data_IF_512411650844
#
_entry.id   IF_512411650844
#
_cell.length_a   1.000
_cell.length_b   1.000
_cell.length_c   1.000
_cell.angle_alpha   90.00
_cell.angle_beta   90.00
_cell.angle_gamma   90.00
#
_symmetry.space_group_name_H-M   'P 1'
#
loop_
_entity.id
_entity.type
_entity.pdbx_description
1 polymer ?
#
# COMPACT_ATOMS: atom_id res chain seq x y z
N UNK A 1 -17.58 0.74 -31.39
CA UNK A 1 -16.39 1.49 -30.58
C UNK A 1 -16.98 2.37 -29.44
N UNK A 2 -17.69 3.20 -29.43
CA UNK A 2 -18.21 3.26 -27.52
C UNK A 2 -18.64 1.44 -26.77
N UNK A 3 -19.37 0.74 -27.36
CA UNK A 3 -19.57 -0.29 -26.39
C UNK A 3 -18.51 -1.12 -25.95
N UNK A 4 -17.52 -1.31 -26.90
CA UNK A 4 -16.13 -1.63 -26.26
C UNK A 4 -15.06 -1.32 -25.11
N UNK A 5 -15.37 0.25 -25.46
CA UNK A 5 -14.76 1.54 -24.47
C UNK A 5 -15.38 1.20 -22.86
N UNK A 6 -16.88 0.87 -23.02
CA UNK A 6 -17.66 0.71 -21.99
C UNK A 6 -17.36 -0.87 -20.98
N UNK A 7 -17.07 -2.00 -21.65
CA UNK A 7 -16.59 -3.25 -21.04
C UNK A 7 -15.06 -2.79 -20.94
N UNK A 8 -14.26 -2.30 -21.34
CA UNK A 8 -13.16 -2.36 -20.97
C UNK A 8 -12.76 -1.19 -19.60
N UNK A 9 -13.72 0.12 -19.69
CA UNK A 9 -13.66 1.08 -18.34
C UNK A 9 -14.42 -0.06 -17.61
N UNK A 10 -15.33 -0.66 -17.31
CA UNK A 10 -16.42 -1.74 -16.59
C UNK A 10 -14.86 -2.90 -16.05
N UNK A 11 -14.28 -3.43 -16.63
CA UNK A 11 -13.26 -4.30 -16.18
C UNK A 11 -11.77 -3.83 -15.84
N UNK A 12 -11.40 -2.40 -16.26
CA UNK A 12 -10.71 -1.91 -15.35
C UNK A 12 -10.80 -1.37 -14.03
N UNK A 13 -12.31 -0.70 -13.35
CA UNK A 13 -12.42 -0.83 -12.12
C UNK A 13 -12.47 -2.63 -11.87
N UNK A 14 -12.90 -3.34 -12.30
CA UNK A 14 -12.81 -4.48 -11.80
C UNK A 14 -11.41 -5.07 -11.40
N UNK A 15 -10.22 -5.26 -12.89
CA UNK A 15 -8.73 -5.00 -12.01
C UNK A 15 -8.21 -4.52 -11.28
N UNK A 16 -8.93 -3.24 -11.29
CA UNK A 16 -8.21 -2.44 -9.91
C UNK A 16 -8.97 -3.25 -8.55
N UNK A 17 -9.86 -3.26 -8.21
CA UNK A 17 -10.82 -3.50 -7.45
C UNK A 17 -9.89 -5.40 -6.80
N UNK A 18 -10.04 -5.91 -7.79
CA UNK A 18 -9.45 -7.34 -7.05
C UNK A 18 -7.89 -7.28 -7.13
N UNK A 19 -7.08 -5.89 -7.17
CA UNK A 19 -5.65 -6.10 -7.24
C UNK A 19 -5.74 -5.25 -5.89
N UNK A 20 -6.71 -5.13 -4.77
CA UNK A 20 -7.21 -4.92 -3.48
C UNK A 20 -7.16 -5.91 -2.74
N UNK A 21 -7.12 -6.74 -3.02
CA UNK A 21 -7.21 -8.52 -2.42
C UNK A 21 -5.92 -9.01 -2.41
N UNK A 22 -4.89 -8.12 -2.98
CA UNK A 22 -3.76 -8.99 -2.77
C UNK A 22 -2.82 -8.15 -1.25
N UNK A 23 -3.88 -6.98 -0.56
CA UNK A 23 -2.96 -6.48 0.41
C UNK A 23 -4.13 -7.34 1.46
N UNK A 24 -3.55 -6.79 3.11
CA UNK A 24 -4.13 -7.12 4.31
C UNK A 24 -5.88 -6.86 4.26
N UNK A 25 -6.53 -7.40 4.89
CA UNK A 25 -6.44 -9.02 5.67
C UNK A 25 -6.19 -10.03 4.58
N UNK A 26 -6.52 -9.97 2.93
CA UNK A 26 -6.62 -11.11 2.35
C UNK A 26 -5.76 -11.59 1.99
N UNK A 27 -4.39 -10.90 1.47
CA UNK A 27 -2.82 -11.54 0.92
C UNK A 27 -3.32 -12.12 0.12
N UNK A 28 -4.05 -12.29 -1.11
CA UNK A 28 -4.10 -13.15 -2.45
C UNK A 28 -3.05 -12.22 -3.32
N UNK A 29 -1.90 -12.52 -3.14
CA UNK A 29 -0.58 -12.22 -3.97
C UNK A 29 -0.76 -12.23 -5.58
N UNK A 30 -1.68 -13.50 -5.65
CA UNK A 30 -1.52 -13.89 -6.96
C UNK A 30 -2.09 -13.29 -7.80
N UNK A 31 -3.24 -12.88 -7.12
CA UNK A 31 -4.24 -11.75 -8.00
C UNK A 31 -3.56 -10.51 -8.78
N UNK A 32 -2.51 -10.31 -8.42
CA UNK A 32 -1.66 -9.24 -8.95
C UNK A 32 -0.72 -9.38 -9.86
N UNK A 33 -0.56 -10.37 -10.24
CA UNK A 33 0.22 -10.81 -11.48
C UNK A 33 -0.78 -10.97 -12.58
N UNK A 34 -1.90 -11.32 -12.31
CA UNK A 34 -3.11 -10.77 -13.27
C UNK A 34 -3.71 -9.61 -13.18
N UNK A 35 -4.15 -8.98 -12.71
CA UNK A 35 -4.67 -7.09 -12.57
C UNK A 35 -3.02 -6.48 -12.96
N UNK A 36 -2.26 -6.48 -12.99
CA UNK A 36 -1.06 -5.92 -13.52
C UNK A 36 -0.76 -5.87 -14.75
N UNK A 37 -0.33 -7.42 -14.87
CA UNK A 37 -0.40 -7.58 -16.75
C UNK A 37 -1.36 -7.19 -17.51
N UNK A 38 -2.90 -7.29 -17.36
CA UNK A 38 -4.41 -7.13 -17.87
C UNK A 38 -4.39 -5.78 -17.99
N UNK A 39 -3.80 -4.66 -16.54
CA UNK A 39 -3.86 -3.40 -16.90
C UNK A 39 -2.87 -2.99 -17.87
N UNK A 40 -1.19 -3.23 -17.99
CA UNK A 40 -0.57 -3.01 -18.51
C UNK A 40 -0.40 -3.47 -20.52
N UNK A 41 -1.13 -4.70 -20.18
CA UNK A 41 -1.70 -5.53 -21.88
C UNK A 41 -3.05 -4.56 -22.01
N UNK A 42 -3.90 -3.96 -21.32
CA UNK A 42 -4.60 -2.73 -21.48
C UNK A 42 -4.26 -1.39 -22.48
N UNK A 43 -3.28 -1.26 -21.52
CA UNK A 43 -2.42 0.26 -21.92
C UNK A 43 -1.53 -0.10 -23.44
N UNK A 44 -1.15 -1.10 -23.52
CA UNK A 44 -0.52 -1.10 -24.87
C UNK A 44 -1.23 -1.49 -26.05
N UNK A 45 -2.12 -2.27 -25.93
CA UNK A 45 -3.33 -2.42 -26.71
C UNK A 45 -4.17 -1.06 -27.33
N UNK A 46 -4.29 -0.24 -26.23
CA UNK A 46 -4.85 0.97 -26.41
C UNK A 46 -3.70 1.75 -26.82
N UNK A 47 -2.45 1.93 -26.48
CA UNK A 47 -1.80 2.64 -27.32
C UNK A 47 -1.25 2.05 -29.29
N UNK A 48 -1.79 0.85 -29.34
CA UNK A 48 -1.89 0.42 -30.98
C UNK A 48 -3.19 1.51 -31.04
N UNK A 49 -4.17 1.36 -30.77
CA UNK A 49 -5.38 1.75 -31.66
C UNK A 49 -5.57 3.26 -31.53
N UNK A 50 -5.04 4.14 -30.18
CA UNK A 50 -5.15 5.21 -30.25
C UNK A 50 -4.01 6.27 -29.04
N UNK A 51 -3.92 7.18 -29.66
CA UNK A 51 -2.84 7.75 -29.01
C UNK A 51 -3.65 9.14 -28.25
N UNK A 52 -5.05 8.88 -27.51
CA UNK A 52 -5.81 9.98 -27.51
C UNK A 52 -5.04 10.03 -25.65
N UNK A 53 -4.36 10.96 -25.57
CA UNK A 53 -3.93 11.06 -24.17
C UNK A 53 -5.21 10.91 -22.54
N UNK A 54 -6.47 11.52 -23.71
CA UNK A 54 -7.62 11.63 -22.17
C UNK A 54 -7.74 10.07 -22.02
N UNK A 55 -7.45 9.25 -23.08
CA UNK A 55 -8.22 7.82 -22.82
C UNK A 55 -7.17 6.76 -21.99
N UNK A 56 -6.15 7.18 -22.16
CA UNK A 56 -4.59 6.85 -20.99
C UNK A 56 -5.12 7.14 -19.71
N UNK A 57 -4.77 8.59 -19.26
CA UNK A 57 -5.58 9.17 -18.55
C UNK A 57 -6.78 8.68 -17.55
N UNK A 58 -8.02 8.02 -18.40
CA UNK A 58 -9.08 7.50 -17.74
C UNK A 58 -8.93 6.08 -17.46
N UNK A 59 -7.81 5.34 -18.59
CA UNK A 59 -7.75 4.05 -17.85
C UNK A 59 -6.87 3.74 -16.86
N UNK A 60 -5.83 4.36 -16.43
CA UNK A 60 -5.26 4.26 -15.22
C UNK A 60 -6.56 5.02 -14.28
N UNK A 61 -6.94 5.49 -13.73
CA UNK A 61 -7.97 6.14 -13.14
C UNK A 61 -8.80 5.78 -12.98
N UNK A 62 -9.46 5.03 -13.57
CA UNK A 62 -10.28 3.97 -13.69
C UNK A 62 -9.83 2.92 -12.78
N UNK A 63 -8.31 2.25 -13.01
CA UNK A 63 -8.01 1.03 -12.35
C UNK A 63 -7.94 1.65 -10.86
N UNK A 64 -6.88 2.88 -11.27
CA UNK A 64 -6.74 3.44 -9.60
C UNK A 64 -7.91 3.73 -8.94
N UNK A 65 -9.21 3.67 -9.19
CA UNK A 65 -10.23 4.09 -8.55
C UNK A 65 -11.06 2.87 -7.87
N UNK A 66 -10.94 1.62 -8.92
CA UNK A 66 -11.14 0.35 -8.38
C UNK A 66 -10.12 -0.02 -7.34
N UNK A 67 -9.11 0.26 -7.26
CA UNK A 67 -7.87 0.10 -6.32
C UNK A 67 -8.28 0.91 -5.13
N UNK A 68 -8.48 1.88 -5.46
CA UNK A 68 -8.36 2.59 -3.82
C UNK A 68 -9.89 2.51 -3.32
N UNK A 69 -10.72 2.15 -4.07
CA UNK A 69 -12.02 1.98 -3.46
C UNK A 69 -12.65 1.01 -2.66
N UNK A 70 -11.65 0.21 -3.24
CA UNK A 70 -11.47 -0.90 -2.03
C UNK A 70 -11.00 -1.41 -1.31
N UNK A 71 -10.37 -0.29 -0.77
CA UNK A 71 -8.84 -0.67 0.03
C UNK A 71 -9.35 0.47 0.88
N UNK A 72 -9.98 1.27 1.07
CA UNK A 72 -9.86 2.53 1.63
C UNK A 72 -11.15 3.14 2.02
N UNK A 73 -12.58 1.66 1.79
CA UNK A 73 -13.82 2.58 2.16
C UNK A 73 -13.93 2.39 3.86
N UNK A 74 -12.69 1.77 4.96
CA UNK A 74 -12.52 1.80 6.22
C UNK A 74 -12.44 3.80 6.59
N UNK A 75 -11.74 4.00 5.66
CA UNK A 75 -11.89 5.72 6.11
C UNK A 75 -12.75 6.63 6.76
N UNK A 76 -13.75 5.93 5.96
CA UNK A 76 -16.06 6.56 6.39
C UNK A 76 -15.54 6.39 7.62
N UNK A 77 -14.90 4.68 8.33
CA UNK A 77 -15.91 4.78 9.60
C UNK A 77 -15.05 6.08 10.81
N UNK A 78 -13.87 6.79 10.41
CA UNK A 78 -13.54 8.04 11.33
C UNK A 78 -14.57 8.85 11.49
N UNK A 79 -15.74 8.91 10.11
CA UNK A 79 -16.71 9.90 10.42
C UNK A 79 -17.78 9.61 11.49
N UNK A 80 -18.26 8.44 11.83
CA UNK A 80 -18.81 7.73 12.56
C UNK A 80 -19.10 7.99 14.10
N UNK A 81 -17.29 8.16 14.12
CA UNK A 81 -17.55 9.23 15.42
C UNK A 81 -17.73 10.35 16.37
N UNK A 82 -18.21 11.28 15.26
CA UNK A 82 -19.08 12.49 15.08
C UNK A 82 -20.18 12.30 14.40
N UNK A 83 -21.72 12.52 14.89
CA UNK A 83 -22.76 12.72 14.78
C UNK A 83 -22.64 13.75 13.23
N UNK A 84 -22.53 15.18 13.77
CA UNK A 84 -22.02 16.11 12.92
C UNK A 84 -21.58 15.69 11.44
N UNK A 85 -20.56 14.74 11.47
CA UNK A 85 -19.89 14.74 9.96
C UNK A 85 -20.33 12.92 9.14
N UNK A 86 -21.57 12.26 9.56
CA UNK A 86 -21.96 11.21 9.50
C UNK A 86 -22.57 11.17 8.07
N UNK A 87 -22.80 12.63 7.59
CA UNK A 87 -23.72 12.97 6.50
C UNK A 87 -22.11 12.87 5.21
N UNK A 88 -21.25 13.43 5.54
CA UNK A 88 -20.22 13.05 4.73
C UNK A 88 -19.67 11.60 4.22
N UNK A 89 -20.22 10.46 5.01
CA UNK A 89 -19.64 9.19 5.02
C UNK A 89 -19.48 8.48 3.51
N UNK A 90 -20.75 9.29 2.62
CA UNK A 90 -20.63 8.44 1.28
C UNK A 90 -20.24 9.33 0.11
N UNK A 91 -19.77 10.77 0.63
CA UNK A 91 -18.91 11.67 -0.63
C UNK A 91 -17.30 10.94 0.06
N UNK A 92 -17.01 10.64 1.28
CA UNK A 92 -15.61 10.39 1.53
C UNK A 92 -15.35 9.05 0.56
N UNK A 93 -16.18 8.18 0.40
CA UNK A 93 -16.05 6.82 0.12
C UNK A 93 -15.34 6.95 -1.26
N UNK A 94 -16.39 7.85 -2.27
CA UNK A 94 -15.98 8.56 -3.63
C UNK A 94 -14.93 9.18 -3.51
N UNK A 95 -14.96 10.44 -2.79
CA UNK A 95 -13.99 11.74 -3.50
C UNK A 95 -12.24 10.77 -3.20
N UNK A 96 -12.71 10.32 -1.70
CA UNK A 96 -10.68 10.24 -1.38
C UNK A 96 -10.65 9.05 -2.54
N UNK A 97 -10.85 8.14 -2.74
CA UNK A 97 -10.64 6.89 -4.23
C UNK A 97 -10.62 7.78 -4.97
N UNK A 98 -11.31 8.44 -5.86
CA UNK A 98 -11.54 9.18 -7.17
C UNK A 98 -9.91 10.04 -6.93
N UNK A 99 -9.87 10.91 -6.28
CA UNK A 99 -8.56 11.90 -6.09
C UNK A 99 -7.03 11.27 -6.36
N UNK A 100 -7.47 9.77 -5.23
CA UNK A 100 -6.06 9.34 -5.28
C UNK A 100 -5.94 8.34 -6.18
N UNK A 101 -6.60 8.40 -7.02
CA UNK A 101 -7.33 7.38 -8.58
C UNK A 101 -6.54 8.60 -9.73
N UNK A 102 -6.42 10.42 -9.59
CA UNK A 102 -5.72 11.08 -10.37
C UNK A 102 -3.83 10.45 -10.45
N UNK A 103 -3.58 9.82 -9.67
CA UNK A 103 -2.09 9.68 -9.71
C UNK A 103 -1.73 8.35 -10.72
N UNK A 104 -2.54 7.33 -10.81
CA UNK A 104 -2.45 6.43 -11.22
C UNK A 104 -2.89 6.89 -12.72
N UNK A 105 -3.95 8.07 -13.40
CA UNK A 105 -4.08 8.79 -14.27
C UNK A 105 -2.99 9.08 -14.81
N UNK A 106 -2.71 9.88 -14.11
CA UNK A 106 -1.07 10.73 -14.56
C UNK A 106 -0.42 9.29 -14.96
N UNK A 107 -0.17 8.42 -14.25
CA UNK A 107 0.95 7.79 -14.53
C UNK A 107 0.74 6.87 -15.83
N UNK A 108 -0.63 6.38 -16.07
CA UNK A 108 -1.25 6.08 -17.75
C UNK A 108 -0.64 7.15 -18.81
N UNK A 109 -1.09 8.22 -18.25
CA UNK A 109 -0.86 9.45 -19.22
C UNK A 109 0.89 9.65 -19.17
N UNK A 110 1.43 9.93 -18.60
CA UNK A 110 3.07 10.31 -18.05
C UNK A 110 3.35 8.86 -19.03
N UNK A 111 3.04 7.44 -18.99
CA UNK A 111 3.39 6.53 -20.09
C UNK A 111 3.29 6.56 -21.30
N UNK A 112 1.90 6.97 -21.87
CA UNK A 112 2.18 7.39 -23.53
C UNK A 112 2.98 8.46 -23.66
N UNK A 113 3.13 9.29 -22.97
CA UNK A 113 3.98 10.57 -23.40
C UNK A 113 5.53 9.82 -23.90
N UNK A 114 5.91 9.23 -22.95
CA UNK A 114 7.60 8.57 -22.62
C UNK A 114 7.43 7.32 -23.36
N UNK A 115 6.27 6.73 -23.95
CA UNK A 115 6.43 5.27 -24.18
C UNK A 115 7.78 5.57 -25.86
N UNK A 116 8.23 4.24 -25.28
CA UNK A 116 9.68 3.75 -26.16
C UNK A 116 9.10 3.15 -27.12
N UNK A 117 9.27 3.16 -28.37
CA UNK A 117 8.84 2.01 -29.66
C UNK A 117 8.98 0.69 -29.42
N UNK A 118 10.08 0.05 -28.79
CA UNK A 118 10.29 -0.90 -28.09
C UNK A 118 9.47 -2.26 -26.99
N UNK A 119 9.49 -2.93 -26.84
CA UNK A 119 8.10 -3.65 -26.32
C UNK A 119 9.40 -4.23 -24.60
N UNK A 120 10.16 -4.38 -24.56
CA UNK A 120 10.90 -4.44 -23.22
C UNK A 120 11.47 -3.08 -22.72
N UNK A 121 11.68 -1.70 -23.57
CA UNK A 121 11.76 -0.73 -22.82
C UNK A 121 11.08 -0.15 -22.46
N UNK A 122 9.10 -0.17 -23.24
CA UNK A 122 8.20 0.36 -22.94
C UNK A 122 7.72 -0.21 -20.94
N UNK A 123 8.14 -1.37 -21.23
CA UNK A 123 7.81 -2.62 -19.93
C UNK A 123 8.37 -1.69 -18.47
N UNK A 124 9.71 -1.71 -19.05
CA UNK A 124 10.33 -0.31 -17.82
C UNK A 124 10.36 0.36 -17.72
N UNK A 125 9.54 0.91 -18.68
CA UNK A 125 9.39 2.53 -18.43
C UNK A 125 8.08 2.41 -17.88
N UNK A 126 7.13 1.45 -18.28
CA UNK A 126 5.67 1.54 -17.55
C UNK A 126 6.11 0.96 -16.13
N UNK A 127 6.78 0.28 -15.49
CA UNK A 127 7.19 0.24 -13.83
C UNK A 127 8.11 1.31 -13.63
N UNK A 128 9.07 2.12 -14.19
CA UNK A 128 9.30 3.48 -13.38
C UNK A 128 8.36 4.62 -13.20
N UNK A 129 7.90 4.94 -14.40
CA UNK A 129 6.58 5.78 -14.50
C UNK A 129 5.67 6.15 -13.16
N UNK A 130 5.24 4.24 -12.90
CA UNK A 130 4.60 4.02 -11.78
C UNK A 130 4.98 3.81 -10.52
N UNK A 131 5.97 3.26 -10.83
CA UNK A 131 6.68 3.13 -9.27
C UNK A 131 7.23 5.12 -9.16
N UNK A 132 7.47 5.92 -9.92
CA UNK A 132 7.90 6.82 -9.24
C UNK A 132 6.65 7.64 -8.87
N UNK A 133 5.58 7.93 -9.51
CA UNK A 133 3.82 8.15 -9.36
C UNK A 133 3.45 8.14 -8.08
N UNK A 134 4.08 6.63 -7.40
CA UNK A 134 3.28 6.07 -6.28
C UNK A 134 4.45 6.68 -4.83
N UNK A 135 5.87 7.30 -5.83
CA UNK A 135 6.66 7.71 -4.37
C UNK A 135 6.35 9.36 -4.52
N UNK A 136 6.12 9.92 -5.43
CA UNK A 136 5.19 11.31 -5.59
C UNK A 136 4.27 10.82 -4.61
N UNK A 137 3.20 10.36 -4.74
CA UNK A 137 1.71 10.23 -4.01
C UNK A 137 2.21 9.86 -2.73
N UNK A 138 3.07 9.38 -1.76
CA UNK A 138 3.90 8.98 -0.79
C UNK A 138 4.42 10.17 -0.20
N UNK A 139 4.87 11.26 -0.84
CA UNK A 139 5.50 12.31 -0.03
C UNK A 139 5.01 13.92 -0.40
N UNK A 140 4.22 14.06 -1.15
CA UNK A 140 3.26 15.28 -1.84
C UNK A 140 2.07 15.34 -1.07
N UNK A 141 1.70 16.96 -0.65
CA UNK A 141 0.28 16.86 -0.11
C UNK A 141 0.17 16.17 1.75
N UNK A 142 1.06 16.29 2.31
CA UNK A 142 1.71 15.44 3.57
C UNK A 142 1.76 13.76 3.22
N UNK A 143 1.28 13.52 2.23
CA UNK A 143 1.97 12.43 1.60
C UNK A 143 0.85 11.54 2.03
N UNK A 144 0.59 10.25 1.21
CA UNK A 144 -0.11 9.08 1.31
C UNK A 144 0.34 7.92 1.05
N UNK A 145 1.43 7.19 1.91
CA UNK A 145 1.97 5.90 1.24
C UNK A 145 1.80 4.69 1.75
N UNK A 146 0.48 4.74 2.31
CA UNK A 146 -0.25 3.23 2.52
C UNK A 146 -0.97 3.16 1.33
N UNK A 147 -0.97 1.54 1.32
CA UNK A 147 -2.01 0.71 -0.12
C UNK A 147 -0.44 0.51 -1.00
N UNK A 148 0.84 0.57 -0.88
CA UNK A 148 1.92 0.67 -1.54
C UNK A 148 1.26 -1.03 -2.18
N UNK A 149 1.88 -1.63 -3.24
CA UNK A 149 1.80 -2.75 -3.74
C UNK A 149 3.22 -3.58 -3.05
N UNK A 150 4.14 -3.16 -2.57
CA UNK A 150 5.34 -3.97 -1.95
C UNK A 150 4.20 -4.96 -0.74
N UNK A 151 3.34 -3.84 -0.21
CA UNK A 151 2.60 -4.74 1.00
C UNK A 151 1.64 -6.15 0.50
N UNK A 152 1.64 -6.60 -0.52
CA UNK A 152 0.69 -7.53 -0.97
C UNK A 152 2.18 -8.76 -0.39
N UNK A 153 3.25 -8.53 -0.43
CA UNK A 153 3.67 -9.00 0.80
C UNK A 153 4.16 -9.39 2.03
N UNK A 154 3.62 -8.86 2.74
CA UNK A 154 2.93 -8.30 4.09
C UNK A 154 3.06 -9.96 4.80
N UNK A 155 2.66 -10.48 4.42
CA UNK A 155 2.43 -12.25 5.19
C UNK A 155 3.96 -12.94 4.58
N UNK A 156 4.91 -12.23 4.07
CA UNK A 156 6.53 -12.64 3.54
C UNK A 156 7.71 -12.03 3.93
N UNK A 157 7.41 -12.08 5.55
CA UNK A 157 8.56 -10.84 6.44
C UNK A 157 9.90 -11.20 5.12
N UNK A 158 10.03 -12.19 4.55
CA UNK A 158 11.44 -12.82 4.57
C UNK A 158 11.48 -11.70 3.17
N UNK A 159 10.77 -11.76 2.15
CA UNK A 159 10.89 -10.77 1.18
C UNK A 159 11.06 -9.34 1.36
N UNK A 160 10.25 -9.32 2.38
CA UNK A 160 10.18 -7.99 3.09
C UNK A 160 11.73 -6.86 3.27
N UNK A 161 12.27 -8.02 4.07
CA UNK A 161 13.63 -7.58 4.50
C UNK A 161 14.78 -7.11 3.98
N UNK A 162 14.44 -7.09 2.63
CA UNK A 162 15.47 -6.62 1.29
C UNK A 162 15.01 -5.18 1.63
N UNK A 163 13.33 -4.39 1.94
CA UNK A 163 13.86 -3.06 2.90
C UNK A 163 14.33 -2.35 3.41
N UNK A 164 15.05 -3.02 3.86
CA UNK A 164 16.33 -3.00 4.64
C UNK A 164 17.81 -2.37 4.03
N UNK A 165 17.48 -2.69 2.60
CA UNK A 165 18.51 -2.13 1.74
C UNK A 165 18.29 -1.26 0.48
N UNK A 166 17.35 -1.81 -0.04
CA UNK A 166 16.66 -1.02 -1.45
C UNK A 166 16.05 0.17 -0.61
N UNK A 167 15.48 -0.17 0.41
CA UNK A 167 13.84 0.93 0.81
C UNK A 167 12.36 0.45 0.04
N UNK A 168 11.52 1.18 0.53
CA UNK A 168 9.94 0.35 0.41
C UNK A 168 9.60 0.77 -1.12
N UNK A 169 10.08 2.18 -1.43
CA UNK A 169 9.75 2.72 -3.27
C UNK A 169 10.53 2.11 -3.91
N UNK A 170 11.42 1.37 -3.55
CA UNK A 170 12.62 0.60 -4.83
C UNK A 170 11.87 -0.97 -4.71
N UNK A 171 11.72 -1.08 -3.55
CA UNK A 171 10.73 -2.62 -3.53
C UNK A 171 9.51 -2.36 -4.30
N UNK A 172 8.43 -1.62 -4.00
CA UNK A 172 7.68 -1.67 -4.69
C UNK A 172 7.55 -1.03 -5.82
N UNK A 173 8.84 -0.56 -6.94
CA UNK A 173 8.58 -0.52 -8.24
C UNK A 173 9.45 -2.08 -8.51
N UNK A 174 9.74 -2.31 -7.87
CA UNK A 174 10.57 -3.99 -8.69
C UNK A 174 8.60 -4.74 -8.44
N UNK A 175 8.10 -4.86 -7.30
CA UNK A 175 6.71 -5.38 -7.57
C UNK A 175 5.61 -4.86 -8.48
N UNK A 176 5.87 -3.66 -8.41
CA UNK A 176 4.86 -3.53 -10.30
C UNK A 176 5.48 -4.37 -11.15
N UNK A 177 7.06 -4.13 -11.16
CA UNK A 177 7.69 -4.72 -12.58
C UNK A 177 7.43 -6.34 -12.33
N UNK A 178 7.33 -7.38 -11.05
CA UNK A 178 7.00 -8.37 -10.79
C UNK A 178 5.71 -8.90 -11.20
N UNK A 179 4.54 -8.20 -10.78
CA UNK A 179 3.23 -8.22 -11.40
C UNK A 179 2.89 -8.29 -12.71
N UNK A 180 3.68 -7.21 -13.45
CA UNK A 180 2.92 -6.79 -14.93
C UNK A 180 4.38 -8.21 -15.96
N UNK A 181 5.16 -8.35 -15.59
CA UNK A 181 6.24 -9.44 -16.08
C UNK A 181 5.28 -10.64 -16.84
N UNK A 182 4.42 -11.42 -16.62
CA UNK A 182 3.44 -12.27 -16.93
C UNK A 182 2.92 -12.04 -18.25
N UNK A 183 2.73 -10.49 -18.64
CA UNK A 183 1.91 -10.21 -19.73
C UNK A 183 3.04 -10.35 -20.91
N UNK A 184 4.27 -10.79 -20.43
CA UNK A 184 5.56 -10.93 -22.16
C UNK A 184 5.09 -12.48 -22.46
N UNK A 185 4.48 -13.74 -21.88
CA UNK A 185 3.61 -14.35 -22.40
C UNK A 185 3.15 -13.93 -23.75
N UNK A 186 1.60 -13.30 -23.49
CA UNK A 186 0.95 -12.01 -24.69
C UNK A 186 1.43 -11.63 -25.51
N UNK A 187 2.50 -10.37 -24.93
CA UNK A 187 2.94 -9.30 -25.61
C UNK A 187 4.57 -9.47 -26.12
N UNK A 188 4.90 -10.47 -26.13
CA UNK A 188 6.46 -10.85 -26.37
C UNK A 188 6.36 -10.72 -27.86
N UNK A 189 8.05 -10.12 -28.44
CA UNK A 189 8.30 -10.05 -29.48
C UNK A 189 9.33 -10.40 -29.84
N UNK A 190 10.09 -11.42 -28.81
CA UNK A 190 11.64 -12.15 -28.77
C UNK A 190 11.64 -13.00 -27.30
N UNK A 191 12.38 -14.12 -27.22
CA UNK A 191 12.80 -14.81 -26.05
C UNK A 191 13.53 -14.10 -25.05
N UNK A 192 13.83 -12.50 -25.32
CA UNK A 192 14.77 -12.07 -24.32
C UNK A 192 13.41 -11.44 -22.80
N UNK A 193 12.58 -11.18 -23.18
CA UNK A 193 10.77 -10.83 -22.46
C UNK A 193 10.98 -11.48 -21.38
N UNK A 194 10.67 -13.12 -21.88
CA UNK A 194 10.52 -14.34 -21.50
C UNK A 194 11.98 -14.62 -19.98
N UNK A 195 13.22 -14.18 -20.47
CA UNK A 195 14.36 -14.46 -19.86
C UNK A 195 13.85 -13.36 -18.87
N UNK A 196 13.79 -11.98 -19.13
CA UNK A 196 13.34 -11.14 -17.89
C UNK A 196 12.18 -11.46 -17.10
N UNK A 197 11.20 -12.29 -17.31
CA UNK A 197 10.25 -12.62 -16.72
C UNK A 197 10.82 -13.77 -14.99
N UNK A 198 11.31 -14.95 -16.03
CA UNK A 198 12.30 -15.40 -14.80
C UNK A 198 13.32 -14.52 -14.67
N UNK A 199 14.08 -13.81 -14.76
CA UNK A 199 14.45 -13.19 -13.71
C UNK A 199 14.21 -12.62 -12.67
N UNK A 200 12.82 -11.69 -13.06
CA UNK A 200 12.20 -11.26 -11.61
C UNK A 200 11.73 -12.49 -10.72
N UNK A 201 11.46 -13.73 -10.95
CA UNK A 201 10.86 -14.64 -10.13
C UNK A 201 12.55 -15.02 -9.74
N UNK A 202 13.44 -15.40 -9.78
CA UNK A 202 14.71 -15.80 -9.27
C UNK A 202 15.05 -14.65 -8.36
N UNK A 203 15.05 -13.22 -8.92
CA UNK A 203 15.10 -12.12 -7.94
C UNK A 203 14.42 -12.54 -6.35
N UNK A 204 13.20 -12.14 -6.81
CA UNK A 204 11.98 -12.80 -5.89
C UNK A 204 12.80 -13.77 -4.93
N UNK A 205 13.12 -15.18 -5.41
CA UNK A 205 13.48 -15.87 -5.05
C UNK A 205 14.96 -15.52 -4.01
N UNK A 206 15.62 -14.93 -4.50
CA UNK A 206 17.18 -14.31 -3.69
C UNK A 206 16.41 -13.72 -2.87
N UNK A 207 15.49 -12.90 -2.59
CA UNK A 207 15.04 -11.81 -1.67
C UNK A 207 14.65 -12.73 -0.96
N UNK A 208 14.03 -13.82 -0.76
CA UNK A 208 13.66 -14.63 0.10
C UNK A 208 14.81 -15.48 0.97
N UNK A 209 15.51 -16.29 -0.07
CA UNK A 209 16.21 -16.46 0.64
C UNK A 209 18.00 -15.89 1.21
N UNK A 210 17.45 -14.25 1.12
CA UNK A 210 18.52 -13.91 1.91
C UNK A 210 17.77 -13.04 3.31
N UNK A 211 16.41 -12.67 3.25
CA UNK A 211 15.52 -12.86 4.78
C UNK A 211 15.57 -13.77 5.66
N UNK A 212 15.61 -15.29 4.94
CA UNK A 212 15.44 -16.03 5.32
C UNK A 212 16.74 -16.71 6.55
N UNK A 213 17.72 -16.48 6.22
CA UNK A 213 19.19 -16.46 6.53
C UNK A 213 18.83 -15.20 7.64
N UNK A 214 18.77 -13.92 7.42
CA UNK A 214 18.47 -12.87 8.59
C UNK A 214 17.53 -13.23 9.66
N UNK A 215 16.08 -13.92 9.28
CA UNK A 215 15.43 -14.53 10.01
C UNK A 215 16.50 -15.34 11.12
N UNK A 216 16.79 -16.39 10.71
CA UNK A 216 17.39 -17.33 11.27
C UNK A 216 18.75 -17.04 12.47
N UNK A 217 19.25 -15.96 11.53
CA UNK A 217 20.50 -15.07 11.99
C UNK A 217 19.84 -14.54 13.76
N UNK A 218 18.75 -13.88 13.67
CA UNK A 218 18.29 -13.13 14.22
C UNK A 218 17.98 -14.40 15.36
N UNK A 219 17.01 -14.94 15.37
CA UNK A 219 16.50 -16.13 15.71
C UNK A 219 17.94 -17.09 17.12
N UNK A 220 19.21 -16.86 16.14
CA UNK A 220 20.34 -17.39 16.86
C UNK A 220 21.11 -17.08 17.49
N UNK A 221 20.84 -15.47 17.38
CA UNK A 221 21.61 -14.51 18.08
C UNK A 221 21.00 -14.34 19.88
N UNK A 222 22.09 -14.37 20.38
CA UNK A 222 21.76 -14.51 22.17
C UNK A 222 21.73 -12.94 22.54
N UNK A 223 20.35 -12.53 23.11
CA UNK A 223 19.48 -11.54 23.79
C UNK A 223 20.62 -11.41 25.04
N UNK A 224 21.03 -10.10 25.26
CA UNK A 224 21.10 -9.91 26.41
C UNK A 224 20.48 -9.67 27.16
N UNK A 225 20.19 -10.55 28.50
CA UNK A 225 18.71 -10.08 29.67
C UNK A 225 19.18 -8.59 29.64
N UNK A 226 17.62 -7.53 29.35
CA UNK A 226 18.10 -6.11 30.09
C UNK A 226 17.50 -6.49 31.14
N UNK A 227 18.26 -5.42 32.53
CA UNK A 227 17.94 -5.61 34.02
C UNK A 227 16.68 -4.77 33.71
N UNK A 228 15.72 -4.58 33.17
CA UNK A 228 14.50 -3.61 33.08
C UNK A 228 13.31 -4.58 32.12
N UNK A 229 12.23 -4.62 32.57
CA UNK A 229 11.17 -5.17 31.85
C UNK A 229 10.35 -3.88 30.85
N UNK A 230 10.13 -4.31 29.82
CA UNK A 230 8.97 -3.46 28.61
C UNK A 230 7.76 -3.65 28.80
N UNK A 231 6.36 -3.37 29.58
CA UNK A 231 5.49 -3.66 29.24
C UNK A 231 4.39 -3.03 28.14
N UNK A 232 4.00 -2.92 27.02
CA UNK A 232 2.81 -2.40 26.34
C UNK A 232 1.99 -2.50 26.32
N UNK A 233 1.31 -1.61 26.80
CA UNK A 233 -0.40 -1.55 27.26
C UNK A 233 -1.20 -1.08 26.21
N UNK A 234 -1.86 -2.17 26.14
CA UNK A 234 -2.75 -1.95 25.33
C UNK A 234 -4.23 -1.49 25.93
N UNK A 235 -4.82 -0.59 26.25
CA UNK A 235 -5.53 -0.13 27.04
C UNK A 235 -7.01 0.03 26.95
N UNK A 236 -7.38 -0.65 25.35
CA UNK A 236 -8.93 -0.78 25.04
C UNK A 236 -10.25 0.26 25.60
N UNK A 237 -9.41 1.55 25.57
CA UNK A 237 -9.91 2.75 26.14
C UNK A 237 -10.94 3.19 24.58
N UNK A 238 -12.41 3.38 25.15
CA UNK A 238 -13.17 3.74 23.89
C UNK A 238 -12.69 5.73 23.40
N UNK A 239 -12.52 5.74 22.11
CA UNK A 239 -12.27 6.76 21.83
C UNK A 239 -13.53 8.12 22.05
N UNK A 240 -14.64 7.79 22.25
CA UNK A 240 -15.70 8.69 23.09
C UNK A 240 -15.16 9.58 24.01
N UNK A 241 -14.05 9.27 24.85
CA UNK A 241 -13.51 10.09 25.51
C UNK A 241 -13.01 11.26 25.39
N UNK A 242 -12.59 11.63 23.84
CA UNK A 242 -12.14 12.71 23.17
C UNK A 242 -13.24 13.39 22.63
N UNK A 243 -14.59 13.21 22.62
CA UNK A 243 -15.56 13.95 22.46
C UNK A 243 -16.43 14.13 23.61
N UNK A 244 -16.60 13.37 24.61
CA UNK A 244 -17.33 13.87 26.28
C UNK A 244 -16.02 14.28 27.24
N UNK A 245 -16.37 15.55 27.80
CA UNK A 245 -16.16 15.96 28.75
C UNK A 245 -15.48 15.00 29.70
N UNK A 246 -14.35 13.91 29.49
CA UNK A 246 -13.49 13.07 30.44
C UNK A 246 -12.46 13.44 31.17
N UNK A 247 -12.66 13.68 32.82
CA UNK A 247 -11.64 13.90 33.38
C UNK A 247 -10.19 13.65 32.73
N UNK A 248 -9.45 14.17 32.51
CA UNK A 248 -7.72 13.77 32.33
C UNK A 248 -7.35 12.77 33.18
N UNK A 249 -7.52 13.38 34.23
CA UNK A 249 -6.52 12.69 35.46
C UNK A 249 -7.61 10.97 36.07
N UNK A 250 -8.47 10.64 35.48
CA UNK A 250 -9.52 9.55 35.51
C UNK A 250 -8.74 8.31 34.24
N UNK A 251 -8.66 9.35 33.62
CA UNK A 251 -7.69 8.58 32.38
C UNK A 251 -6.21 7.64 32.84
N UNK A 252 -5.70 8.80 33.26
CA UNK A 252 -4.47 8.38 33.62
C UNK A 252 -4.62 7.43 34.77
N UNK A 253 -5.19 7.61 35.76
CA UNK A 253 -5.56 6.97 37.24
C UNK A 253 -5.75 5.33 36.41
N UNK A 254 -6.69 5.28 35.70
CA UNK A 254 -7.35 4.00 34.84
C UNK A 254 -5.67 3.49 33.55
N UNK A 255 -4.94 4.14 33.08
CA UNK A 255 -3.99 3.66 32.49
C UNK A 255 -2.57 2.94 33.43
N UNK A 256 -2.72 3.61 35.12
CA UNK A 256 -1.58 3.13 36.21
C UNK A 256 -2.32 2.21 36.46
N UNK A 257 -3.48 1.48 36.46
CA UNK A 257 -4.30 0.49 37.22
C UNK A 257 -3.83 -0.52 35.85
N UNK A 258 -3.92 -0.36 34.63
CA UNK A 258 -3.90 -1.06 33.85
C UNK A 258 -2.30 -1.71 33.46
N UNK A 259 -1.47 -0.41 34.03
CA UNK A 259 -0.41 -0.95 33.68
C UNK A 259 0.14 -2.00 34.72
N UNK A 260 -0.16 -2.12 36.24
CA UNK A 260 0.20 -2.62 37.22
C UNK A 260 1.53 -2.54 37.98
N UNK A 261 2.33 -0.93 37.88
CA UNK A 261 3.41 -1.16 38.46
C UNK A 261 3.71 -1.85 39.72
N UNK A 262 5.13 -2.66 39.93
CA UNK A 262 5.43 -3.24 40.54
C UNK A 262 6.38 -2.27 41.34
N UNK A 263 6.37 -2.43 42.60
CA UNK A 263 8.14 -1.02 43.29
C UNK A 263 9.28 -1.68 43.15
N UNK A 264 9.26 -3.30 43.59
CA UNK A 264 10.88 -4.04 42.83
C UNK A 264 10.69 -4.20 41.67
N UNK A 265 10.19 -3.55 40.72
CA UNK A 265 10.49 -4.01 39.17
C UNK A 265 11.19 -2.52 38.90
N UNK A 266 11.96 -2.93 37.55
CA UNK A 266 12.29 -1.89 36.60
C UNK A 266 11.57 -1.72 35.40
N UNK A 267 10.18 -1.43 35.12
CA UNK A 267 9.71 -1.62 33.97
C UNK A 267 9.65 0.12 33.78
N UNK A 268 9.49 -0.46 32.24
CA UNK A 268 9.08 0.56 31.21
C UNK A 268 8.04 0.36 30.66
N UNK A 269 6.81 1.62 30.89
CA UNK A 269 5.52 1.13 30.23
C UNK A 269 5.96 2.37 29.18
N UNK A 270 5.28 1.46 27.84
CA UNK A 270 4.57 2.17 26.49
C UNK A 270 3.45 2.18 26.34
N UNK A 271 2.49 3.49 26.58
CA UNK A 271 1.00 3.64 25.76
C UNK A 271 1.35 4.00 25.05
N UNK A 272 -0.36 4.21 24.04
CA UNK A 272 -1.02 4.35 23.13
C UNK A 272 -0.42 5.88 22.79
N UNK A 273 -0.12 6.27 21.41
CA UNK A 273 0.18 7.49 20.91
C UNK A 273 -1.39 8.12 21.35
N UNK A 274 -1.84 9.42 21.64
CA UNK A 274 -3.29 10.15 21.91
C UNK A 274 -3.45 9.61 22.58
N UNK A 275 -3.62 9.03 23.69
CA UNK A 275 -3.72 8.24 24.71
C UNK A 275 -4.41 9.13 25.95
N UNK A 276 -3.76 10.31 26.21
CA UNK A 276 -3.70 11.48 26.72
C UNK A 276 -4.76 12.57 26.59
N UNK A 277 -5.75 13.07 26.62
CA UNK A 277 -6.42 14.30 26.17
C UNK A 277 -5.72 15.17 26.82
N UNK A 278 -5.23 16.32 25.96
CA UNK A 278 -4.66 17.95 26.37
C UNK A 278 -4.16 18.22 27.58
N UNK A 279 -3.36 17.10 28.63
CA UNK A 279 -2.59 17.39 28.95
C UNK A 279 -1.41 17.92 28.91
N UNK A 280 -0.75 19.36 29.66
CA UNK A 280 0.30 20.06 29.30
C UNK A 280 1.32 19.26 30.31
N UNK A 281 2.77 19.39 29.59
CA UNK A 281 3.81 19.05 30.91
C UNK A 281 3.87 19.34 31.93
N UNK A 282 3.40 20.75 32.22
CA UNK A 282 2.92 21.13 33.40
C UNK A 282 1.90 21.24 34.25
N UNK A 283 0.89 20.48 33.83
CA UNK A 283 -0.36 19.70 34.87
C UNK A 283 -0.01 18.14 34.99
N UNK A 284 0.98 17.50 34.67
CA UNK A 284 1.46 16.52 35.19
C UNK A 284 2.50 16.51 35.82
#
# INVERSE_FOLDING_TARGET
MKKKIYIESFFLILLGSFSSLSLPPFNYIIINFLTFSFFYILLIKLFEISKNKKLFFIYGWLFGLGYFTSNLYWISISLTFDESFKFLIPLTIVLVPAFLALFYGLASFLFLILKPKKNLSSFFLFSLVFGTVEFIRGVILTGFPWNLIVYSFSNQIEILSIISIIGTYSLNLFCISLFASPSFFILRDSKKEIIVCILFFITTLSFYVFGSQRAEKFNNTETNKLNYKMRIISSNINIDRFYKNTDPISVIDDLIKISSPQKNEKTIFIWPEGILPDISKDEL
#
